data_IF_150747761265
#
_entry.id   IF_150747761265
#
_cell.length_a   1.000
_cell.length_b   1.000
_cell.length_c   1.000
_cell.angle_alpha   90.00
_cell.angle_beta   90.00
_cell.angle_gamma   90.00
#
_symmetry.space_group_name_H-M   'P 1'
#
loop_
_entity.id
_entity.type
_entity.pdbx_description
1 polymer ?
#
# COMPACT_ATOMS: atom_id res chain seq x y z
N UNK A 1 -17.59 -51.15 -25.56
CA UNK A 1 -16.32 -50.54 -24.73
C UNK A 1 -15.87 -49.54 -25.46
N UNK A 2 -15.74 -49.06 -26.01
CA UNK A 2 -15.54 -47.41 -26.72
C UNK A 2 -16.65 -46.53 -26.10
N UNK A 3 -17.83 -47.02 -25.67
CA UNK A 3 -18.55 -45.77 -25.72
C UNK A 3 -18.80 -45.57 -23.56
N UNK A 4 -18.23 -46.78 -22.77
CA UNK A 4 -18.27 -46.10 -21.78
C UNK A 4 -17.02 -45.32 -21.21
N UNK A 5 -15.58 -45.74 -21.78
CA UNK A 5 -14.09 -45.20 -21.82
C UNK A 5 -14.66 -43.58 -21.93
N UNK A 6 -15.29 -43.44 -22.80
CA UNK A 6 -15.73 -42.03 -24.05
C UNK A 6 -15.90 -41.00 -22.85
N UNK A 7 -17.31 -41.90 -22.12
CA UNK A 7 -18.02 -41.39 -21.06
C UNK A 7 -17.09 -40.64 -19.93
N UNK A 8 -16.13 -41.87 -19.35
CA UNK A 8 -15.64 -41.39 -18.01
C UNK A 8 -14.41 -40.18 -18.60
N UNK A 9 -13.79 -40.23 -19.38
CA UNK A 9 -12.39 -39.12 -19.58
C UNK A 9 -13.47 -37.48 -19.77
N UNK A 10 -14.98 -37.81 -20.48
CA UNK A 10 -15.72 -36.21 -20.92
C UNK A 10 -16.43 -36.20 -18.99
N UNK A 11 -16.13 -37.01 -18.09
CA UNK A 11 -16.67 -36.50 -16.78
C UNK A 11 -15.14 -35.72 -16.02
N UNK A 12 -13.93 -36.11 -16.26
CA UNK A 12 -12.67 -36.47 -15.91
C UNK A 12 -12.35 -34.70 -16.29
N UNK A 13 -12.87 -34.14 -17.95
CA UNK A 13 -12.06 -33.27 -18.72
C UNK A 13 -13.02 -32.32 -17.76
N UNK A 14 -14.29 -32.19 -17.62
CA UNK A 14 -14.99 -31.16 -17.38
C UNK A 14 -14.71 -30.48 -15.69
N UNK A 15 -14.21 -31.54 -14.58
CA UNK A 15 -13.86 -31.30 -13.83
C UNK A 15 -12.66 -30.75 -13.22
N UNK A 16 -11.64 -30.74 -14.12
CA UNK A 16 -10.57 -30.37 -14.22
C UNK A 16 -10.72 -28.82 -14.92
N UNK A 17 -11.50 -28.92 -16.34
CA UNK A 17 -12.00 -27.27 -16.51
C UNK A 17 -12.30 -26.10 -15.58
N UNK A 18 -13.14 -26.89 -14.74
CA UNK A 18 -13.47 -25.69 -13.54
C UNK A 18 -13.15 -25.28 -12.16
N UNK A 19 -12.28 -26.78 -11.84
CA UNK A 19 -11.11 -26.47 -10.86
C UNK A 19 -9.49 -25.64 -10.92
N UNK A 20 -9.50 -25.34 -12.33
CA UNK A 20 -8.57 -24.64 -13.18
C UNK A 20 -9.16 -23.19 -13.30
N UNK A 21 -10.35 -22.80 -13.92
CA UNK A 21 -10.69 -21.63 -13.62
C UNK A 21 -10.74 -21.37 -11.91
N UNK A 22 -11.26 -22.51 -10.94
CA UNK A 22 -11.17 -21.65 -9.54
C UNK A 22 -9.77 -21.07 -9.21
N UNK A 23 -8.93 -22.22 -9.52
CA UNK A 23 -7.78 -22.05 -8.90
C UNK A 23 -6.97 -20.83 -9.45
N UNK A 24 -7.04 -20.11 -10.57
CA UNK A 24 -6.65 -18.94 -10.93
C UNK A 24 -7.47 -17.63 -10.76
N UNK A 25 -8.89 -17.92 -10.00
CA UNK A 25 -9.47 -16.76 -9.33
C UNK A 25 -8.88 -16.77 -7.77
N UNK A 26 -8.99 -17.82 -7.13
CA UNK A 26 -8.42 -18.09 -5.91
C UNK A 26 -6.60 -16.91 -5.78
N UNK A 27 -5.83 -17.92 -6.94
CA UNK A 27 -4.47 -16.92 -6.80
C UNK A 27 -4.81 -15.47 -7.20
N UNK A 28 -5.61 -15.22 -8.02
CA UNK A 28 -5.73 -13.91 -8.75
C UNK A 28 -6.00 -13.02 -6.94
N UNK A 29 -6.91 -13.12 -6.43
CA UNK A 29 -7.78 -12.81 -5.15
C UNK A 29 -6.17 -12.81 -3.97
N UNK A 30 -5.43 -13.91 -4.09
CA UNK A 30 -4.18 -14.04 -3.04
C UNK A 30 -3.40 -12.95 -3.27
N UNK A 31 -2.81 -12.88 -4.71
CA UNK A 31 -1.53 -12.29 -4.78
C UNK A 31 -2.28 -10.08 -5.06
N UNK A 32 -3.79 -10.47 -5.11
CA UNK A 32 -3.67 -8.67 -4.43
C UNK A 32 -4.01 -8.63 -2.99
N UNK A 33 -4.55 -9.34 -2.42
CA UNK A 33 -4.63 -9.24 -0.49
C UNK A 33 -3.23 -9.40 -0.19
N UNK A 34 -2.17 -9.91 -1.06
CA UNK A 34 -1.14 -10.02 -0.17
C UNK A 34 -0.37 -8.81 -0.58
N UNK A 35 -0.48 -8.44 -2.23
CA UNK A 35 0.04 -7.02 -2.14
C UNK A 35 -0.41 -5.83 -1.33
N UNK A 36 -1.80 -5.47 -0.88
CA UNK A 36 -2.57 -5.26 0.31
C UNK A 36 -1.77 -4.73 2.06
N UNK A 37 -1.31 -6.37 1.83
CA UNK A 37 -1.00 -6.34 3.26
C UNK A 37 0.53 -6.09 3.19
N UNK A 38 1.16 -6.07 2.26
CA UNK A 38 2.81 -5.98 2.22
C UNK A 38 2.88 -3.91 2.46
N UNK A 39 1.70 -3.13 1.29
CA UNK A 39 1.76 -1.90 1.73
C UNK A 39 1.17 -1.11 2.96
N UNK A 40 0.65 -1.94 3.69
CA UNK A 40 0.30 -2.36 5.05
C UNK A 40 1.42 -2.18 6.11
N UNK A 41 2.02 -2.97 6.26
CA UNK A 41 3.64 -3.56 6.75
C UNK A 41 4.32 -2.15 6.34
N UNK A 42 4.36 -1.73 4.85
CA UNK A 42 5.40 -0.41 4.42
C UNK A 42 4.77 0.70 5.10
N UNK A 43 3.21 1.09 4.92
CA UNK A 43 2.62 2.47 5.71
C UNK A 43 2.96 2.73 7.42
N UNK A 44 2.95 0.92 8.10
CA UNK A 44 3.41 1.07 9.84
C UNK A 44 5.02 1.23 9.94
N UNK A 45 5.88 1.39 8.93
CA UNK A 45 7.26 1.78 9.09
C UNK A 45 7.28 3.09 8.52
N UNK A 46 6.82 3.21 7.76
CA UNK A 46 6.77 4.84 7.33
C UNK A 46 5.95 5.64 8.60
N UNK A 47 5.14 5.17 9.19
CA UNK A 47 4.60 6.08 10.58
C UNK A 47 5.31 6.05 11.70
N UNK A 48 5.96 4.91 11.70
CA UNK A 48 7.36 4.74 12.37
C UNK A 48 8.13 5.95 12.18
N UNK A 49 9.17 5.75 11.43
CA UNK A 49 9.72 6.73 10.51
C UNK A 49 9.51 8.40 10.72
N UNK A 50 8.26 8.74 10.71
CA UNK A 50 7.45 10.03 10.96
C UNK A 50 7.07 10.36 12.53
N UNK A 51 7.05 9.43 13.32
CA UNK A 51 7.29 9.80 15.05
C UNK A 51 8.97 9.72 14.77
N UNK A 52 9.74 9.05 14.68
CA UNK A 52 11.26 9.04 14.88
C UNK A 52 11.27 10.90 14.53
N UNK A 53 11.23 11.06 13.17
CA UNK A 53 11.76 13.07 12.59
C UNK A 53 10.75 13.12 13.35
N UNK A 54 9.45 12.92 13.99
CA UNK A 54 9.06 14.23 15.13
C UNK A 54 9.44 14.42 16.27
N UNK A 55 10.04 13.38 16.76
CA UNK A 55 11.03 13.62 18.25
C UNK A 55 12.12 14.28 17.80
N UNK A 56 12.68 13.92 17.16
CA UNK A 56 13.83 14.30 16.56
C UNK A 56 14.26 15.56 16.51
N UNK A 57 15.28 16.33 16.94
CA UNK A 57 15.19 18.03 16.52
C UNK A 57 15.84 18.35 15.22
N UNK A 58 15.55 19.48 15.40
CA UNK A 58 15.74 19.68 13.61
C UNK A 58 16.93 20.20 13.10
N UNK A 59 18.00 20.41 14.59
CA UNK A 59 19.58 20.63 14.43
C UNK A 59 19.69 19.24 13.90
N UNK A 60 19.53 18.40 13.83
CA UNK A 60 19.59 16.69 13.37
C UNK A 60 18.67 16.51 12.06
N UNK A 61 18.12 17.43 11.43
CA UNK A 61 17.07 16.81 10.54
C UNK A 61 15.96 16.54 10.75
N UNK A 62 15.68 16.84 12.10
CA UNK A 62 14.42 16.26 12.63
C UNK A 62 12.80 17.36 12.32
N UNK A 63 11.92 17.18 12.74
CA UNK A 63 10.74 17.77 12.91
C UNK A 63 10.90 18.64 14.27
N UNK A 64 11.61 18.49 15.16
CA UNK A 64 11.24 19.41 16.73
C UNK A 64 9.82 19.53 17.07
N UNK A 65 9.02 18.57 17.07
CA UNK A 65 7.62 18.42 17.39
C UNK A 65 6.75 19.14 16.24
N UNK A 66 7.25 18.88 15.28
CA UNK A 66 6.31 19.27 13.74
C UNK A 66 6.32 18.26 13.13
N UNK A 67 6.11 18.04 12.04
CA UNK A 67 5.79 17.41 10.94
C UNK A 67 6.00 18.08 9.71
N UNK A 68 5.95 19.46 10.04
CA UNK A 68 6.06 20.54 8.65
C UNK A 68 7.38 20.00 8.03
N UNK A 69 7.66 20.45 6.83
CA UNK A 69 8.74 19.54 5.88
C UNK A 69 9.32 18.69 5.80
N UNK A 70 8.51 17.46 6.49
CA UNK A 70 8.63 16.02 6.49
C UNK A 70 8.63 15.96 4.85
N UNK A 71 9.31 14.83 4.59
CA UNK A 71 9.29 14.41 3.50
C UNK A 71 10.12 12.89 3.33
N UNK A 72 9.51 11.78 1.79
CA UNK A 72 10.23 10.93 1.60
C UNK A 72 12.03 10.84 2.15
N UNK A 73 12.64 12.23 1.26
CA UNK A 73 14.03 12.17 2.29
C UNK A 73 14.73 12.02 2.93
N UNK A 74 13.43 13.05 3.91
CA UNK A 74 13.97 12.87 5.39
C UNK A 74 14.22 11.73 6.26
N UNK A 75 12.99 10.91 6.36
CA UNK A 75 12.42 9.37 6.61
C UNK A 75 13.27 8.72 5.90
N UNK A 76 14.20 7.32 6.94
CA UNK A 76 14.26 6.07 6.10
C UNK A 76 13.47 5.36 5.47
N UNK A 77 13.09 5.32 4.21
CA UNK A 77 12.23 4.97 3.76
C UNK A 77 12.71 3.64 2.50
N UNK A 78 12.29 2.20 2.24
CA UNK A 78 12.86 1.54 1.40
C UNK A 78 12.42 2.05 -0.31
N UNK A 79 12.58 3.16 -0.57
CA UNK A 79 11.98 4.09 -2.14
C UNK A 79 12.69 3.09 -2.93
N UNK A 80 11.97 3.04 -3.63
CA UNK A 80 13.05 2.91 -5.73
C UNK A 80 13.10 4.06 -6.17
N UNK A 81 12.12 4.86 -5.95
CA UNK A 81 12.20 6.43 -6.39
C UNK A 81 11.33 7.30 -6.12
N UNK A 82 11.94 8.82 -5.56
CA UNK A 82 11.48 9.57 -4.92
C UNK A 82 11.02 11.23 -5.93
N UNK A 83 9.91 11.74 -5.74
CA UNK A 83 9.56 12.51 -6.60
C UNK A 83 10.42 14.14 -6.09
N UNK A 84 10.91 14.66 -7.21
CA UNK A 84 11.82 16.15 -6.44
C UNK A 84 11.27 16.91 -5.84
N UNK A 85 9.90 16.93 -5.33
CA UNK A 85 9.13 17.05 -4.08
C UNK A 85 9.83 16.97 -2.69
N UNK A 86 9.63 15.90 -2.52
CA UNK A 86 9.69 14.48 -1.65
C UNK A 86 8.36 14.27 -1.35
N UNK A 87 7.37 14.99 -1.63
CA UNK A 87 6.28 14.00 -1.31
C UNK A 87 5.41 13.07 -1.65
N UNK A 88 6.57 12.25 -2.42
CA UNK A 88 6.14 10.91 -3.12
C UNK A 88 7.43 10.25 -3.26
N UNK A 89 6.92 8.74 -2.92
CA UNK A 89 7.82 7.67 -2.84
C UNK A 89 7.02 6.48 -3.71
N UNK A 90 7.88 5.51 -4.57
CA UNK A 90 7.96 4.54 -4.77
C UNK A 90 9.21 3.69 -4.47
N UNK A 91 7.96 1.90 -4.45
CA UNK A 91 8.42 1.39 -4.24
C UNK A 91 8.11 -0.35 -5.50
N UNK A 92 8.41 -1.38 -5.48
CA UNK A 92 7.71 -2.53 -5.38
C UNK A 92 6.83 -2.96 -5.32
N UNK A 93 6.00 -2.34 -4.03
CA UNK A 93 4.70 -2.71 -3.46
C UNK A 93 3.73 -1.97 -4.10
N UNK A 94 4.33 -0.97 -4.09
CA UNK A 94 3.32 0.49 -4.15
C UNK A 94 4.09 2.06 -4.34
N UNK A 95 2.47 3.20 -4.63
CA UNK A 95 3.06 4.32 -4.52
C UNK A 95 2.53 5.00 -3.08
N UNK A 96 3.62 5.99 -2.60
CA UNK A 96 2.97 6.28 -1.36
C UNK A 96 2.79 8.41 -1.26
N UNK A 97 2.15 8.82 -1.25
CA UNK A 97 1.66 10.08 -1.37
C UNK A 97 1.40 10.96 0.33
N UNK A 98 2.34 11.74 0.50
CA UNK A 98 2.04 13.02 1.94
C UNK A 98 1.01 13.72 1.19
N UNK A 99 0.00 13.69 1.68
CA UNK A 99 -1.07 14.98 1.35
C UNK A 99 -0.91 15.97 2.10
N UNK A 100 -1.11 15.73 3.13
CA UNK A 100 -0.80 16.99 4.38
C UNK A 100 -0.07 16.39 5.58
N UNK A 101 0.96 17.54 5.66
CA UNK A 101 1.53 17.94 6.70
C UNK A 101 2.19 18.90 7.39
N UNK A 102 0.84 19.10 9.09
CA UNK A 102 0.85 19.92 9.73
C UNK A 102 1.58 19.59 10.69
N UNK A 103 1.64 20.92 12.02
CA UNK A 103 2.23 20.52 12.96
C UNK A 103 1.83 19.30 14.07
N UNK A 104 1.17 19.20 13.94
CA UNK A 104 0.02 17.88 14.34
C UNK A 104 -0.25 17.02 13.56
N UNK A 105 -0.35 16.50 12.58
CA UNK A 105 -1.33 15.35 11.98
C UNK A 105 -0.37 14.92 10.25
N UNK A 106 0.18 14.14 10.25
CA UNK A 106 0.39 13.91 8.34
C UNK A 106 -0.40 12.82 8.23
N UNK A 107 -0.92 13.13 7.07
CA UNK A 107 -1.94 12.36 6.00
C UNK A 107 -1.02 11.76 5.04
N UNK A 108 -1.04 10.51 5.27
CA UNK A 108 -0.16 9.59 3.67
C UNK A 108 -0.87 8.37 3.38
N UNK A 109 -1.41 8.37 2.10
CA UNK A 109 -2.08 7.30 1.38
C UNK A 109 -1.04 6.74 0.45
N UNK A 110 -1.42 5.11 0.37
CA UNK A 110 -0.88 4.41 -0.30
C UNK A 110 -1.70 3.98 -1.26
N UNK A 111 -1.02 3.39 -2.35
CA UNK A 111 -1.82 2.95 -3.60
C UNK A 111 -0.74 1.57 -3.93
N UNK A 112 -1.43 -0.31 -3.96
CA UNK A 112 -0.69 -0.89 -3.99
C UNK A 112 -0.83 -1.03 -6.00
N UNK A 113 0.58 -1.57 -6.19
CA UNK A 113 0.73 -1.71 -7.17
C UNK A 113 0.29 -2.74 -7.69
N UNK A 114 -1.16 -3.43 -7.50
CA UNK A 114 -2.31 -4.59 -7.91
C UNK A 114 -3.40 -3.80 -8.18
N UNK A 115 -3.46 -2.17 -7.72
CA UNK A 115 -4.37 -1.47 -8.18
C UNK A 115 -4.55 -0.84 -9.20
N UNK A 116 -5.59 0.35 -9.41
CA UNK A 116 -5.35 1.18 -10.69
C UNK A 116 -4.03 2.12 -10.32
N UNK A 117 -3.61 2.44 -11.89
CA UNK A 117 -2.35 3.58 -11.47
C UNK A 117 -2.45 4.40 -11.14
N UNK A 118 -2.22 5.15 -10.20
CA UNK A 118 -1.70 6.44 -9.89
C UNK A 118 -0.61 6.91 -10.27
N UNK A 119 -0.78 7.68 -11.63
CA UNK A 119 0.61 8.45 -11.83
C UNK A 119 0.57 9.91 -10.64
N UNK A 120 1.68 10.65 -11.03
CA UNK A 120 2.11 11.43 -9.54
C UNK A 120 1.58 12.67 -9.69
N UNK A 121 0.64 12.87 -11.05
CA UNK A 121 -0.40 13.76 -11.16
C UNK A 121 -1.78 13.70 -10.99
N UNK A 122 -2.14 12.67 -10.27
CA UNK A 122 -3.62 12.34 -10.29
C UNK A 122 -3.74 12.14 -8.70
N UNK A 123 -4.34 12.98 -7.91
CA UNK A 123 -4.90 12.88 -6.31
C UNK A 123 -5.72 12.84 -6.05
N UNK A 124 -6.71 12.47 -7.49
CA UNK A 124 -8.62 12.58 -7.27
C UNK A 124 -9.03 11.37 -7.95
N UNK A 125 -8.06 10.08 -7.89
CA UNK A 125 -8.98 9.34 -8.30
C UNK A 125 -9.50 8.67 -7.03
N UNK A 126 -10.81 8.42 -7.16
CA UNK A 126 -12.19 8.26 -6.25
C UNK A 126 -11.80 6.06 -5.36
N UNK A 127 -10.41 6.06 -5.58
CA UNK A 127 -10.08 4.24 -5.49
C UNK A 127 -8.56 4.66 -4.41
N UNK A 128 -8.82 5.49 -3.22
CA UNK A 128 -7.61 5.70 -2.34
C UNK A 128 -8.00 3.78 -1.52
N UNK A 129 -6.69 3.41 -1.88
CA UNK A 129 -7.55 1.83 -1.56
C UNK A 129 -6.95 1.81 -0.38
N UNK A 130 -6.07 2.81 0.51
CA UNK A 130 -5.62 3.15 2.05
C UNK A 130 -4.68 4.85 2.21
N UNK A 131 -5.68 4.53 3.71
CA UNK A 131 -5.44 6.06 4.33
C UNK A 131 -4.91 5.73 5.37
N UNK A 132 -3.46 6.22 5.71
CA UNK A 132 -3.30 6.30 7.41
C UNK A 132 -2.91 8.14 7.52
N UNK A 133 -3.58 8.35 8.76
CA UNK A 133 -3.65 9.35 9.45
C UNK A 133 -2.91 9.38 10.97
N UNK A 134 -1.96 10.07 10.94
CA UNK A 134 -1.14 10.49 12.31
C UNK A 134 -1.64 11.33 12.82
N UNK A 135 -2.78 11.45 13.76
CA UNK A 135 -2.87 12.83 14.58
C UNK A 135 -2.79 12.84 16.21
N UNK A 136 -2.36 14.04 17.25
CA UNK A 136 -2.22 14.04 18.36
C UNK A 136 -2.79 14.59 19.74
N UNK A 137 -4.19 14.07 18.93
CA UNK A 137 -5.71 13.91 20.08
C UNK A 137 -5.63 12.71 20.46
N UNK A 138 -4.96 12.09 21.66
CA UNK A 138 -4.81 10.74 21.98
C UNK A 138 -4.04 9.78 20.90
N UNK A 139 -3.05 8.74 21.72
CA UNK A 139 -2.09 8.52 21.31
C UNK A 139 -3.03 7.02 20.82
N UNK A 140 -4.03 7.14 19.63
CA UNK A 140 -4.98 5.82 18.61
C UNK A 140 -4.29 6.49 17.39
N UNK A 141 -3.30 5.51 17.02
CA UNK A 141 -2.85 5.37 15.37
C UNK A 141 -4.10 4.45 14.95
N UNK A 142 -5.32 5.77 14.58
CA UNK A 142 -6.50 4.77 13.60
C UNK A 142 -6.33 4.65 12.26
N UNK A 143 -5.53 3.25 11.88
CA UNK A 143 -5.64 3.08 10.71
C UNK A 143 -7.22 2.55 10.86
N UNK A 144 -7.67 3.27 9.49
CA UNK A 144 -8.96 2.90 8.78
C UNK A 144 -9.02 2.37 7.29
N UNK A 145 -9.39 1.28 7.66
CA UNK A 145 -9.53 0.41 6.25
C UNK A 145 -11.10 1.01 5.57
N UNK A 146 -11.03 1.59 4.91
CA UNK A 146 -12.30 1.75 4.38
C UNK A 146 -12.36 0.82 2.87
#
# INVERSE_FOLDING_TARGET
>A
MGQQQVVLILLVTVIVGIATILAINTMSNTLQQNNIDVVRVDLSVIAAQMQAYYQKPSALGGGSKSFEGVSFNTIVFQADTINASGSMARNENGIYSIISATTSEVVIIAQPSSGPTMTFENTSNTEITQRATVSLSDVVMRYEIE
#
